data_IF_373882314337
#
_entry.id   IF_373882314337
#
_cell.length_a   1.000
_cell.length_b   1.000
_cell.length_c   1.000
_cell.angle_alpha   90.00
_cell.angle_beta   90.00
_cell.angle_gamma   90.00
#
_symmetry.space_group_name_H-M   'P 1'
#
loop_
_entity.id
_entity.type
_entity.pdbx_description
1 polymer ?
#
# COMPACT_ATOMS: atom_id res chain seq x y z
N UNK A 1 4.03 -14.55 31.32
CA UNK A 1 3.90 -12.56 30.72
C UNK A 1 5.01 -12.60 29.85
N UNK A 2 4.25 -12.45 28.32
CA UNK A 2 5.05 -11.84 27.11
C UNK A 2 4.91 -11.12 26.87
N UNK A 3 4.92 -9.77 27.13
CA UNK A 3 4.11 -8.77 26.54
C UNK A 3 5.36 -8.36 25.19
N UNK A 4 4.99 -8.39 23.77
CA UNK A 4 6.11 -8.00 22.84
C UNK A 4 4.74 -7.89 21.58
N UNK A 5 4.15 -6.73 20.76
CA UNK A 5 3.49 -6.86 19.83
C UNK A 5 4.60 -6.90 18.96
N UNK A 6 4.32 -8.15 18.29
CA UNK A 6 5.18 -8.47 17.09
C UNK A 6 4.35 -9.10 15.76
N UNK A 7 4.92 -9.33 14.91
CA UNK A 7 3.72 -10.41 13.98
C UNK A 7 4.65 -11.78 14.12
N UNK A 8 3.85 -12.42 14.57
CA UNK A 8 4.15 -13.72 15.19
C UNK A 8 4.36 -14.88 13.60
N UNK A 9 3.39 -14.57 13.15
CA UNK A 9 3.23 -15.17 11.72
C UNK A 9 3.24 -14.91 10.89
N UNK A 10 3.50 -15.37 9.50
CA UNK A 10 3.06 -14.79 8.43
C UNK A 10 2.45 -15.81 7.26
N UNK A 11 1.43 -15.61 6.61
CA UNK A 11 1.56 -16.76 5.67
C UNK A 11 1.49 -16.02 3.86
N UNK A 12 2.42 -17.05 3.39
CA UNK A 12 2.49 -16.52 1.97
C UNK A 12 1.48 -17.20 1.06
N UNK A 13 0.92 -16.73 0.36
CA UNK A 13 0.20 -17.04 -0.04
C UNK A 13 0.21 -17.31 -1.85
N UNK A 14 -0.20 -17.73 -2.68
CA UNK A 14 0.48 -17.91 -3.78
C UNK A 14 1.50 -19.64 -4.18
N UNK A 15 1.73 -19.78 -5.22
CA UNK A 15 3.10 -20.75 -5.49
C UNK A 15 4.33 -20.03 -5.54
N UNK A 16 5.18 -20.97 -5.82
CA UNK A 16 6.59 -20.72 -5.87
C UNK A 16 6.62 -19.71 -7.46
N UNK A 17 6.11 -20.03 -8.88
CA UNK A 17 6.13 -19.89 -9.84
C UNK A 17 5.50 -18.36 -10.05
N UNK A 18 3.88 -18.15 -9.08
CA UNK A 18 3.20 -17.33 -9.01
C UNK A 18 4.42 -16.00 -8.68
N UNK A 19 5.11 -16.30 -7.79
CA UNK A 19 6.25 -15.73 -6.91
C UNK A 19 7.27 -15.25 -8.38
N UNK A 20 8.10 -16.13 -8.75
CA UNK A 20 8.40 -16.28 -9.78
C UNK A 20 8.49 -15.11 -10.70
N UNK A 21 6.95 -15.05 -11.40
CA UNK A 21 6.73 -14.66 -12.31
C UNK A 21 5.76 -13.06 -12.09
N UNK A 22 6.03 -13.33 -10.67
CA UNK A 22 5.80 -11.52 -10.32
C UNK A 22 6.92 -10.80 -10.66
N UNK A 23 7.90 -11.17 -10.01
CA UNK A 23 9.22 -10.88 -9.78
C UNK A 23 10.05 -10.47 -11.32
N UNK A 24 9.67 -11.37 -12.38
CA UNK A 24 9.75 -11.06 -13.69
C UNK A 24 8.87 -9.91 -14.54
N UNK A 25 7.69 -9.75 -13.96
CA UNK A 25 6.77 -8.33 -14.38
C UNK A 25 7.40 -7.26 -14.18
N UNK A 26 7.08 -7.91 -13.06
CA UNK A 26 7.81 -6.34 -11.88
C UNK A 26 9.31 -5.32 -12.42
N UNK A 27 9.97 -6.54 -12.92
CA UNK A 27 11.33 -6.03 -13.75
C UNK A 27 11.13 -5.08 -14.44
N UNK A 28 10.17 -5.61 -15.26
CA UNK A 28 9.53 -4.82 -16.82
C UNK A 28 9.09 -3.43 -16.82
N UNK A 29 8.82 -3.63 -15.40
CA UNK A 29 8.52 -1.78 -14.99
C UNK A 29 9.68 -0.64 -15.67
N UNK A 30 10.62 -1.54 -15.64
CA UNK A 30 11.59 -0.87 -15.77
C UNK A 30 11.65 0.36 -16.98
N UNK A 31 11.16 0.08 -17.85
CA UNK A 31 11.07 0.56 -19.11
C UNK A 31 10.17 1.41 -19.31
N UNK A 32 9.49 1.93 -17.94
CA UNK A 32 9.11 3.40 -17.70
C UNK A 32 9.65 3.80 -16.90
N UNK A 33 11.23 4.04 -16.18
CA UNK A 33 11.81 4.98 -15.83
C UNK A 33 11.42 4.90 -14.37
N UNK A 34 11.23 3.86 -13.73
CA UNK A 34 11.00 3.59 -12.37
C UNK A 34 12.21 2.63 -11.50
N UNK A 35 13.35 2.48 -12.52
CA UNK A 35 14.41 1.70 -12.23
C UNK A 35 14.77 1.96 -10.22
N UNK A 36 14.92 3.63 -9.88
CA UNK A 36 14.99 3.66 -8.71
C UNK A 36 14.24 3.28 -7.26
N UNK A 37 12.72 3.03 -7.99
CA UNK A 37 11.97 2.25 -6.97
C UNK A 37 12.02 0.92 -6.92
N UNK A 38 12.59 0.08 -8.37
CA UNK A 38 12.20 -1.28 -8.12
C UNK A 38 13.82 -1.90 -7.58
N UNK A 39 14.68 -0.88 -7.83
CA UNK A 39 15.56 -1.40 -6.97
C UNK A 39 15.87 -1.75 -5.14
N UNK A 40 14.82 -1.30 -4.89
CA UNK A 40 14.03 -1.69 -3.08
C UNK A 40 12.87 -2.56 -3.75
N UNK A 41 12.05 -2.93 -4.71
CA UNK A 41 11.32 -3.85 -4.78
C UNK A 41 11.69 -5.30 -5.16
N UNK A 42 12.38 -4.90 -6.07
CA UNK A 42 13.05 -6.62 -6.19
C UNK A 42 13.52 -7.48 -5.59
N UNK A 43 14.79 -6.72 -5.13
CA UNK A 43 15.15 -7.62 -3.62
C UNK A 43 13.90 -8.46 -2.83
N UNK A 44 12.99 -7.34 -2.15
CA UNK A 44 11.83 -7.85 -1.27
C UNK A 44 10.97 -9.29 -2.01
N UNK A 45 10.77 -9.34 -3.65
CA UNK A 45 10.26 -9.81 -3.96
C UNK A 45 11.13 -11.61 -4.25
N UNK A 46 12.65 -11.17 -4.23
CA UNK A 46 13.52 -11.81 -4.22
C UNK A 46 13.61 -13.07 -2.78
N UNK A 47 12.99 -12.27 -1.82
CA UNK A 47 13.16 -12.80 -0.20
C UNK A 47 11.46 -13.96 -0.66
N UNK A 48 10.69 -13.70 -0.90
CA UNK A 48 9.47 -14.11 -0.83
C UNK A 48 9.76 -15.89 -1.98
N UNK A 49 10.77 -15.41 -3.02
CA UNK A 49 10.91 -16.59 -3.58
C UNK A 49 12.05 -17.69 -2.88
N UNK A 50 12.59 -17.01 -1.97
CA UNK A 50 13.89 -17.36 -1.00
C UNK A 50 12.79 -18.46 -0.08
N UNK A 51 12.05 -17.93 0.62
CA UNK A 51 11.36 -18.03 1.49
C UNK A 51 10.64 -20.10 0.61
N UNK A 52 9.95 -19.65 0.02
CA UNK A 52 9.32 -21.39 -1.19
C UNK A 52 10.72 -21.98 -1.52
N UNK A 53 11.82 -21.35 -1.45
CA UNK A 53 12.72 -22.46 -1.61
C UNK A 53 13.58 -22.94 -0.54
N UNK A 54 13.08 -22.47 0.66
CA UNK A 54 13.51 -22.68 2.17
C UNK A 54 14.69 -22.33 2.37
N UNK A 55 15.07 -21.13 1.73
CA UNK A 55 15.79 -20.07 2.63
C UNK A 55 15.72 -18.81 2.88
N UNK A 56 15.26 -18.89 4.57
CA UNK A 56 14.42 -17.88 5.14
C UNK A 56 15.62 -17.08 5.86
N UNK A 57 15.57 -15.37 5.14
CA UNK A 57 16.03 -14.93 5.84
C UNK A 57 15.55 -13.93 7.09
N UNK A 58 15.36 -14.43 8.23
CA UNK A 58 15.14 -14.16 9.63
C UNK A 58 14.96 -12.72 9.92
N UNK A 59 15.94 -11.99 9.45
CA UNK A 59 16.02 -10.74 9.82
C UNK A 59 15.43 -9.54 8.86
N UNK A 60 15.34 -10.24 7.53
CA UNK A 60 14.41 -9.22 6.98
C UNK A 60 13.25 -9.61 7.26
N UNK A 61 12.57 -11.12 7.39
CA UNK A 61 11.03 -11.06 7.72
C UNK A 61 10.56 -10.28 9.26
N UNK A 62 11.89 -10.31 10.21
CA UNK A 62 11.27 -9.10 11.38
C UNK A 62 11.34 -7.78 11.22
N UNK A 63 11.93 -7.52 10.04
CA UNK A 63 11.75 -6.01 9.58
C UNK A 63 10.48 -5.47 8.88
N UNK A 64 9.96 -6.41 8.30
CA UNK A 64 8.37 -6.16 7.72
C UNK A 64 8.03 -4.72 8.22
N UNK A 65 7.32 -4.57 9.24
CA UNK A 65 6.50 -3.72 9.87
C UNK A 65 7.07 -2.70 10.98
N UNK A 66 7.20 -1.62 11.56
CA UNK A 66 7.47 -1.27 12.94
C UNK A 66 6.66 0.30 12.71
N UNK A 67 6.06 0.62 14.01
CA UNK A 67 5.35 2.15 14.39
C UNK A 67 6.77 2.73 15.16
N UNK A 68 6.90 3.67 14.99
CA UNK A 68 7.66 4.61 15.83
C UNK A 68 7.20 5.59 16.43
N UNK A 69 6.80 6.17 17.58
CA UNK A 69 7.34 7.55 17.95
C UNK A 69 8.13 8.37 18.18
N UNK A 70 8.39 9.65 17.99
CA UNK A 70 9.75 10.37 18.38
C UNK A 70 9.95 10.60 19.63
N UNK A 71 8.78 10.41 20.36
CA UNK A 71 9.34 10.67 21.81
C UNK A 71 9.27 8.97 22.54
N UNK A 72 9.07 8.00 22.51
CA UNK A 72 9.08 7.10 22.89
C UNK A 72 8.41 6.00 22.73
N UNK A 73 8.84 4.69 23.27
CA UNK A 73 7.68 3.41 22.95
C UNK A 73 6.13 4.02 23.81
N UNK A 74 6.29 4.99 24.90
CA UNK A 74 4.99 4.86 25.41
C UNK A 74 3.57 6.34 24.98
N UNK A 75 4.06 6.77 23.67
CA UNK A 75 3.50 7.70 23.25
C UNK A 75 2.49 6.80 22.27
N UNK A 76 0.99 7.08 22.43
CA UNK A 76 0.12 6.82 21.87
C UNK A 76 -0.19 6.87 20.79
N UNK A 77 0.42 7.75 20.66
CA UNK A 77 0.55 8.43 18.59
C UNK A 77 1.73 7.95 17.67
N UNK A 78 1.26 6.75 17.34
CA UNK A 78 2.25 6.51 16.04
C UNK A 78 2.83 7.36 15.03
N UNK A 79 3.52 8.52 14.90
CA UNK A 79 3.70 9.75 13.93
C UNK A 79 4.60 8.89 12.40
N UNK A 80 5.31 7.49 12.73
CA UNK A 80 5.54 7.07 11.49
C UNK A 80 6.18 5.71 11.72
N UNK A 81 5.70 4.80 10.23
CA UNK A 81 5.87 3.85 9.65
C UNK A 81 7.12 2.91 9.13
N UNK A 82 7.51 2.61 9.62
CA UNK A 82 9.24 1.57 9.32
C UNK A 82 8.74 0.18 8.83
N UNK A 83 10.39 -0.59 7.92
CA UNK A 83 10.09 -1.58 8.14
C UNK A 83 10.37 -1.68 6.19
N UNK A 84 10.65 -2.77 5.27
CA UNK A 84 10.84 -3.40 4.64
C UNK A 84 9.28 -2.37 3.80
N UNK A 85 8.11 -2.89 4.20
CA UNK A 85 7.19 -2.92 3.47
C UNK A 85 6.30 -1.08 3.14
N UNK A 86 7.19 -0.30 3.67
CA UNK A 86 6.90 0.88 3.49
C UNK A 86 7.53 1.34 1.72
N UNK A 87 8.17 0.68 1.72
CA UNK A 87 8.92 0.43 0.01
C UNK A 87 8.22 0.55 -0.70
N UNK A 88 6.87 -0.06 -0.80
CA UNK A 88 5.52 -0.20 -1.91
C UNK A 88 5.23 1.20 -2.04
N UNK A 89 5.18 1.80 -0.76
CA UNK A 89 4.92 3.40 -1.59
C UNK A 89 5.90 4.04 -2.12
N UNK A 90 5.48 4.01 -3.40
CA UNK A 90 6.78 5.02 -4.24
C UNK A 90 6.34 6.53 -3.98
N UNK A 91 4.99 6.90 -3.85
CA UNK A 91 4.62 8.38 -3.44
C UNK A 91 3.88 8.37 -1.89
N UNK A 92 3.91 9.84 -1.99
CA UNK A 92 3.50 9.97 -0.44
C UNK A 92 2.34 11.46 -0.79
N UNK A 93 1.93 11.26 0.40
CA UNK A 93 0.63 12.45 0.09
C UNK A 93 1.75 13.99 0.87
N UNK A 94 1.40 14.96 -0.36
CA UNK A 94 2.36 16.12 -0.05
C UNK A 94 1.90 16.42 0.85
N UNK A 95 2.17 16.96 2.25
CA UNK A 95 1.50 18.14 3.24
C UNK A 95 1.53 19.56 2.53
N UNK A 96 1.88 20.16 1.82
CA UNK A 96 1.72 21.25 1.18
C UNK A 96 1.51 21.41 0.25
N UNK A 97 0.29 20.16 -0.44
CA UNK A 97 -0.41 20.30 -1.31
C UNK A 97 -1.92 21.51 -1.08
N UNK A 98 -2.48 22.46 -1.49
CA UNK A 98 -3.43 23.06 -1.68
C UNK A 98 -4.43 21.52 -1.67
N UNK A 99 -6.02 21.32 -1.30
CA UNK A 99 -6.70 20.57 -1.08
C UNK A 99 -7.19 20.65 -2.32
N UNK A 100 -7.03 21.69 -3.21
CA UNK A 100 -7.41 21.79 -4.49
C UNK A 100 -6.41 21.67 -5.64
N UNK A 101 -5.81 21.41 -5.20
CA UNK A 101 -4.40 21.13 -6.28
C UNK A 101 -4.48 19.16 -6.21
N UNK A 102 -5.30 18.56 -7.08
CA UNK A 102 -4.83 17.24 -7.64
C UNK A 102 -3.63 16.90 -7.89
N UNK A 103 -3.04 17.99 -8.62
CA UNK A 103 -1.53 17.45 -9.54
C UNK A 103 -0.61 17.58 -8.61
N UNK A 104 -0.17 18.25 -7.71
CA UNK A 104 0.47 18.01 -6.84
C UNK A 104 0.69 17.45 -5.19
N UNK A 105 -0.61 16.78 -5.38
CA UNK A 105 -1.42 15.50 -4.08
C UNK A 105 -0.41 14.51 -3.76
N UNK A 106 0.22 14.31 -4.60
CA UNK A 106 1.58 13.28 -3.68
C UNK A 106 2.79 13.56 -4.71
N UNK A 107 3.85 13.64 -4.08
CA UNK A 107 5.05 13.72 -4.03
C UNK A 107 6.12 12.00 -3.96
N UNK A 108 7.11 11.90 -4.69
CA UNK A 108 8.20 11.03 -4.79
C UNK A 108 8.35 10.73 -2.78
N UNK A 109 8.90 9.44 -2.79
CA UNK A 109 9.22 9.53 -1.33
C UNK A 109 10.96 9.31 -1.71
N UNK A 110 11.67 10.07 -0.87
CA UNK A 110 12.73 9.86 -0.59
C UNK A 110 13.87 9.16 0.10
N UNK A 111 13.51 7.71 -0.29
CA UNK A 111 13.90 6.72 0.33
C UNK A 111 15.25 6.78 -0.07
N UNK A 112 16.45 6.23 0.45
CA UNK A 112 17.66 6.11 -0.09
C UNK A 112 17.26 4.33 -1.11
N UNK A 113 18.05 4.71 -2.31
CA UNK A 113 18.62 3.66 -3.39
C UNK A 113 17.90 2.46 -2.71
N UNK A 114 18.90 2.13 -1.32
CA UNK A 114 18.91 0.77 -0.98
C UNK A 114 18.07 0.29 0.02
N UNK A 115 17.53 -1.19 0.12
CA UNK A 115 16.49 -1.20 1.44
C UNK A 115 17.22 -0.76 2.84
N UNK A 116 16.81 0.21 3.14
CA UNK A 116 17.41 0.21 4.72
C UNK A 116 16.19 0.51 5.90
N UNK A 117 16.75 0.77 7.24
CA UNK A 117 16.13 0.22 8.26
C UNK A 117 15.06 1.83 8.34
N UNK A 118 15.33 2.70 7.27
CA UNK A 118 15.26 3.92 8.00
C UNK A 118 14.35 5.03 6.95
N UNK A 119 13.52 3.90 6.33
CA UNK A 119 12.44 4.15 4.98
C UNK A 119 11.41 4.64 5.81
N UNK A 120 11.21 5.69 6.65
CA UNK A 120 10.22 6.42 7.46
C UNK A 120 8.88 6.73 6.41
N UNK A 121 8.20 6.46 6.66
CA UNK A 121 6.78 7.36 6.07
C UNK A 121 5.85 7.54 6.97
N UNK A 122 5.57 9.04 7.05
CA UNK A 122 4.73 9.56 8.50
C UNK A 122 3.53 8.76 8.13
N UNK A 123 2.63 8.65 8.71
CA UNK A 123 1.37 8.08 9.17
C UNK A 123 0.35 8.34 8.16
N UNK A 124 -0.17 9.78 8.45
CA UNK A 124 -0.66 10.77 7.42
C UNK A 124 -0.53 11.15 6.16
N UNK A 125 0.91 10.67 5.52
CA UNK A 125 1.35 10.82 4.88
C UNK A 125 1.35 9.54 3.98
N UNK A 126 0.70 8.62 4.41
CA UNK A 126 0.23 7.43 3.81
C UNK A 126 -0.95 7.24 2.77
N UNK A 127 -0.45 7.19 1.27
CA UNK A 127 -1.92 6.98 0.49
C UNK A 127 -3.08 5.86 0.94
N UNK A 128 -4.47 6.35 0.63
CA UNK A 128 -5.45 5.56 1.11
C UNK A 128 -5.00 4.41 0.34
N UNK A 129 -4.18 4.28 -1.19
CA UNK A 129 -4.49 3.34 -1.83
C UNK A 129 -5.55 2.99 -2.97
N UNK A 130 -6.62 3.70 -2.97
CA UNK A 130 -7.71 3.87 -3.80
C UNK A 130 -7.08 4.32 -5.19
N UNK A 131 -7.75 4.06 -5.69
CA UNK A 131 -7.41 4.26 -7.89
C UNK A 131 -8.90 4.69 -8.07
N UNK A 132 -9.37 6.06 -8.43
CA UNK A 132 -10.67 6.58 -9.19
C UNK A 132 -10.82 6.88 -10.75
N UNK A 133 -11.45 6.07 -11.52
CA UNK A 133 -11.54 6.63 -12.73
C UNK A 133 -12.98 7.27 -13.18
N UNK A 134 -13.04 8.13 -13.59
CA UNK A 134 -14.56 9.05 -14.16
C UNK A 134 -14.95 7.72 -15.25
N UNK A 135 -16.34 7.68 -15.05
CA UNK A 135 -17.63 6.80 -16.22
C UNK A 135 -18.51 7.40 -16.23
N UNK A 136 -19.13 7.36 -17.41
CA UNK A 136 -20.15 7.90 -17.65
C UNK A 136 -21.08 6.72 -18.42
N UNK A 137 -22.71 6.77 -17.51
CA UNK A 137 -23.45 5.74 -17.46
C UNK A 137 -24.02 6.31 -18.75
N UNK A 138 -24.44 5.72 -19.90
CA UNK A 138 -25.54 6.15 -20.83
C UNK A 138 -26.84 4.89 -20.31
N UNK A 139 -27.79 5.34 -20.27
CA UNK A 139 -29.03 4.41 -19.78
C UNK A 139 -29.95 4.72 -21.71
N UNK A 140 -29.65 3.38 -22.65
CA UNK A 140 -29.84 3.44 -23.95
C UNK A 140 -31.65 3.95 -23.95
N UNK A 141 -32.30 3.59 -22.75
CA UNK A 141 -34.03 2.92 -23.42
C UNK A 141 -34.29 4.71 -22.97
N UNK A 142 -33.35 5.66 -21.75
CA UNK A 142 -34.28 7.11 -21.90
C UNK A 142 -32.84 8.13 -22.25
N UNK A 143 -32.15 7.66 -22.77
CA UNK A 143 -31.17 8.20 -23.48
C UNK A 143 -30.18 9.34 -22.27
N UNK A 144 -30.29 8.88 -20.82
CA UNK A 144 -29.74 9.85 -19.88
C UNK A 144 -28.63 9.52 -19.73
N UNK A 145 -27.62 10.17 -19.65
CA UNK A 145 -26.24 10.00 -19.02
C UNK A 145 -26.05 10.53 -17.59
N UNK A 146 -25.49 9.66 -16.58
CA UNK A 146 -25.09 9.94 -15.45
C UNK A 146 -23.03 10.23 -15.53
N UNK A 147 -23.05 10.93 -14.52
CA UNK A 147 -21.55 11.13 -14.66
C UNK A 147 -21.13 10.43 -12.79
N UNK A 148 -20.34 8.94 -13.26
CA UNK A 148 -20.78 8.11 -12.58
C UNK A 148 -18.41 7.88 -11.44
N UNK A 149 -18.12 7.88 -10.97
CA UNK A 149 -16.94 7.36 -10.47
C UNK A 149 -16.44 6.19 -9.60
N UNK A 150 -15.97 5.12 -10.67
CA UNK A 150 -15.88 4.08 -10.25
C UNK A 150 -14.29 4.35 -9.46
N UNK A 151 -14.15 3.24 -8.29
CA UNK A 151 -13.40 3.33 -7.41
C UNK A 151 -12.78 2.09 -6.89
N UNK A 152 -11.41 2.08 -6.71
CA UNK A 152 -11.35 0.52 -6.48
C UNK A 152 -10.11 0.28 -5.71
N UNK A 153 -9.45 -0.32 -5.01
CA UNK A 153 -8.41 -0.49 -3.71
C UNK A 153 -8.80 -1.56 -2.42
N UNK A 154 -8.09 -1.10 -1.53
CA UNK A 154 -8.08 -1.63 -0.57
C UNK A 154 -8.96 -0.82 0.60
N UNK A 155 -10.31 -1.49 0.77
CA UNK A 155 -11.76 -0.86 1.87
C UNK A 155 -11.56 -1.50 2.91
N UNK A 156 -10.80 -2.16 3.29
CA UNK A 156 -10.44 -2.88 5.14
C UNK A 156 -9.85 -4.02 5.08
N UNK A 157 -9.80 -4.79 6.62
CA UNK A 157 -9.14 -5.34 6.56
C UNK A 157 -9.84 -6.75 6.88
N UNK A 158 -9.79 -7.90 6.90
CA UNK A 158 -10.29 -9.15 6.75
C UNK A 158 -9.89 -10.22 7.69
N UNK A 159 -10.53 -11.06 8.33
CA UNK A 159 -9.71 -11.97 9.12
C UNK A 159 -9.81 -14.08 8.37
N UNK A 160 -9.21 -14.65 8.45
CA UNK A 160 -9.18 -16.33 7.85
C UNK A 160 -9.63 -16.79 9.11
N UNK A 161 -10.14 -17.86 9.08
CA UNK A 161 -10.59 -19.18 10.36
C UNK A 161 -9.87 -19.30 11.06
N UNK A 162 -8.35 -19.31 10.35
CA UNK A 162 -7.00 -20.12 11.48
C UNK A 162 -6.38 -18.27 11.94
N UNK A 163 -7.15 -17.08 11.93
CA UNK A 163 -6.79 -16.08 12.42
C UNK A 163 -5.52 -15.36 12.09
N UNK A 164 -5.25 -15.35 10.59
CA UNK A 164 -4.87 -14.39 10.19
C UNK A 164 -5.56 -13.47 9.48
N UNK A 165 -4.57 -12.15 9.27
CA UNK A 165 -5.42 -11.03 8.93
C UNK A 165 -5.08 -10.57 7.35
N UNK A 166 -5.55 -10.25 6.56
CA UNK A 166 -5.04 -9.49 5.65
C UNK A 166 -6.20 -8.68 5.01
N UNK A 167 -5.39 -7.79 3.94
CA UNK A 167 -6.44 -7.19 3.50
C UNK A 167 -7.35 -6.75 2.27
N UNK A 168 -8.54 -6.21 2.68
CA UNK A 168 -9.64 -6.49 1.57
C UNK A 168 -9.71 -5.98 0.63
N UNK A 169 -10.06 -6.29 -1.10
CA UNK A 169 -10.26 -5.11 -1.86
C UNK A 169 -11.38 -5.70 -2.16
N UNK A 170 -11.64 -4.34 -2.38
CA UNK A 170 -13.08 -3.98 -3.09
C UNK A 170 -13.19 -3.15 -4.14
N UNK A 171 -14.64 -2.70 -5.09
CA UNK A 171 -14.61 -1.44 -5.45
C UNK A 171 -16.13 -1.30 -5.37
N UNK A 172 -16.51 -0.16 -5.86
CA UNK A 172 -17.69 0.67 -6.05
C UNK A 172 -17.94 1.98 -7.19
N UNK A 173 -18.79 1.76 -7.61
CA UNK A 173 -19.31 2.79 -8.54
C UNK A 173 -20.68 3.82 -7.70
N UNK A 174 -19.93 4.67 -7.57
CA UNK A 174 -20.58 6.21 -6.95
C UNK A 174 -21.02 7.40 -7.50
N UNK A 175 -21.85 7.93 -7.58
CA UNK A 175 -22.34 9.11 -8.38
C UNK A 175 -21.62 10.44 -8.08
N UNK A 176 -21.76 11.06 -9.24
CA UNK A 176 -19.87 12.13 -9.32
C UNK A 176 -21.19 13.42 -8.62
N UNK A 177 -21.58 13.30 -7.37
CA UNK A 177 -22.88 14.22 -6.78
C UNK A 177 -21.19 15.07 -6.48
N UNK A 178 -21.27 16.46 -6.52
CA UNK A 178 -20.23 17.85 -6.29
C UNK A 178 -20.68 17.50 -4.45
N UNK A 179 -19.29 17.31 -4.13
CA UNK A 179 -18.67 17.74 -2.60
C UNK A 179 -19.27 16.85 -1.41
N UNK A 180 -19.08 15.59 -1.34
CA UNK A 180 -18.83 14.36 -0.57
C UNK A 180 -17.89 13.69 -0.64
N UNK A 181 -17.06 13.24 0.04
CA UNK A 181 -16.06 12.16 0.31
C UNK A 181 -16.42 10.72 0.48
N UNK A 182 -16.24 9.58 -0.17
CA UNK A 182 -17.31 8.54 0.39
C UNK A 182 -17.00 8.20 1.44
N UNK A 183 -15.33 8.54 2.64
CA UNK A 183 -15.41 8.35 3.43
C UNK A 183 -15.50 9.03 4.72
N UNK A 184 -15.98 10.62 4.01
CA UNK A 184 -16.27 11.39 4.99
C UNK A 184 -17.95 10.60 5.98
N UNK A 185 -18.42 10.01 5.59
CA UNK A 185 -19.59 8.86 6.10
C UNK A 185 -19.06 7.49 7.19
N UNK A 186 -17.35 7.66 7.02
CA UNK A 186 -17.12 6.04 7.37
C UNK A 186 -16.04 6.53 9.19
N UNK A 187 -16.14 8.13 9.21
CA UNK A 187 -15.25 8.10 10.49
C UNK A 187 -15.94 9.46 11.40
#
# INVERSE_FOLDING_TARGET
MSCGCGISKIKLLGTLEDWECLRKNTEKLKKFGLDWWLDRILPILDQFINLHKGNIDHAFWKDIYRYQNKKGIYDPTPEYATGWITNFFSYKVNENADVEDQDNKFVRNQFPKQLTKHSQLPKDQIPTGISQAPVKLINQRTQVTMDLKFNAGFFGVAKDEEGFIYAQQGWAIIRNNQRRNFFDDFY
#
